data_IF_189726743349
#
_entry.id   IF_189726743349
#
_cell.length_a   1.000
_cell.length_b   1.000
_cell.length_c   1.000
_cell.angle_alpha   90.00
_cell.angle_beta   90.00
_cell.angle_gamma   90.00
#
_symmetry.space_group_name_H-M   'P 1'
#
loop_
_entity.id
_entity.type
_entity.pdbx_description
1 polymer ?
#
# COMPACT_ATOMS: atom_id res chain seq x y z
N UNK A 1 7.23 5.64 -4.80
CA UNK A 1 7.74 6.32 -3.75
C UNK A 1 6.51 6.56 -2.99
N UNK A 2 6.65 7.89 -1.97
CA UNK A 2 5.52 7.86 -1.05
C UNK A 2 5.52 9.41 -0.74
N UNK A 3 4.74 10.43 -0.48
CA UNK A 3 4.83 11.45 0.64
C UNK A 3 4.50 11.33 1.55
N UNK A 4 4.54 12.18 2.56
CA UNK A 4 4.65 12.43 4.21
C UNK A 4 3.78 13.65 4.15
N UNK A 5 2.57 13.07 4.77
CA UNK A 5 1.50 14.47 4.86
C UNK A 5 2.04 15.13 5.79
N UNK A 6 2.20 16.71 5.68
CA UNK A 6 2.41 17.75 6.59
C UNK A 6 1.43 19.07 6.74
N UNK A 7 0.73 19.01 7.56
CA UNK A 7 -0.30 19.93 7.91
C UNK A 7 0.10 21.55 7.94
N UNK A 8 1.28 22.03 7.65
CA UNK A 8 1.59 23.02 7.58
C UNK A 8 1.86 23.47 6.53
N UNK A 9 2.12 22.51 5.44
CA UNK A 9 2.47 22.59 3.90
C UNK A 9 0.92 22.23 3.06
N UNK A 10 0.84 23.07 1.96
CA UNK A 10 -0.12 22.23 1.08
C UNK A 10 0.61 21.29 0.36
N UNK A 11 -0.34 20.11 -0.32
CA UNK A 11 0.06 18.51 -0.15
C UNK A 11 1.36 18.13 -1.15
N UNK A 12 1.36 19.58 -2.85
CA UNK A 12 2.30 19.82 -3.93
C UNK A 12 3.43 19.78 -2.60
N UNK A 13 3.48 20.19 -1.79
CA UNK A 13 4.63 20.96 -0.68
C UNK A 13 5.07 19.59 -0.10
N UNK A 14 4.07 18.68 0.10
CA UNK A 14 5.09 17.37 1.50
C UNK A 14 5.82 16.73 0.66
N UNK A 15 6.73 16.60 1.51
CA UNK A 15 8.11 15.89 1.23
C UNK A 15 8.17 14.24 0.41
N UNK A 16 8.61 14.58 -0.72
CA UNK A 16 8.53 13.04 -1.12
C UNK A 16 9.95 11.98 -0.21
N UNK A 17 9.45 10.73 -0.07
CA UNK A 17 10.61 10.02 0.23
C UNK A 17 10.33 8.46 0.09
N UNK A 18 11.30 7.31 0.07
CA UNK A 18 11.31 6.13 0.25
C UNK A 18 11.31 5.55 1.87
N UNK A 19 10.48 4.33 1.82
CA UNK A 19 10.30 3.70 3.23
C UNK A 19 11.98 2.90 2.76
N UNK A 20 12.44 2.81 4.33
CA UNK A 20 13.77 2.29 4.39
C UNK A 20 13.53 0.79 5.45
N UNK A 21 12.93 1.24 6.66
CA UNK A 21 12.47 0.44 7.62
C UNK A 21 10.78 0.42 7.86
N UNK A 22 10.24 -0.85 8.43
CA UNK A 22 9.13 -0.42 9.21
C UNK A 22 9.60 -0.82 10.62
N UNK A 23 8.70 -0.43 11.10
CA UNK A 23 8.51 -0.30 13.22
C UNK A 23 7.02 -0.65 13.43
N UNK A 24 6.99 -2.17 14.00
CA UNK A 24 5.90 -2.83 14.78
C UNK A 24 6.04 -2.59 16.07
N UNK A 25 4.78 -2.24 16.44
CA UNK A 25 4.40 -2.06 17.56
C UNK A 25 4.42 -3.09 18.60
N UNK A 26 3.84 -2.91 19.98
CA UNK A 26 3.84 -4.32 21.11
C UNK A 26 3.09 -5.61 20.57
N UNK A 27 2.54 -5.56 19.77
CA UNK A 27 1.41 -6.25 19.50
C UNK A 27 2.03 -6.31 17.84
N UNK A 28 3.20 -6.74 16.99
CA UNK A 28 3.38 -6.60 16.11
C UNK A 28 3.00 -5.58 14.48
N UNK A 29 2.02 -5.08 15.04
CA UNK A 29 1.35 -4.43 14.14
C UNK A 29 1.89 -3.47 13.73
N UNK A 30 2.25 -2.77 12.43
CA UNK A 30 3.18 -1.82 11.66
C UNK A 30 2.43 -0.02 12.06
N UNK A 31 2.70 0.54 12.65
CA UNK A 31 2.18 1.78 13.10
C UNK A 31 2.91 2.64 12.64
N UNK A 32 3.96 2.88 12.63
CA UNK A 32 5.38 3.68 12.19
C UNK A 32 6.51 2.81 10.80
N UNK A 33 7.04 4.15 10.56
CA UNK A 33 8.26 3.94 9.30
C UNK A 33 9.22 4.75 9.32
N UNK A 34 10.20 4.31 9.31
CA UNK A 34 11.55 5.11 8.73
C UNK A 34 10.75 5.43 7.35
N UNK A 35 12.14 6.29 6.83
CA UNK A 35 11.91 7.53 5.71
C UNK A 35 12.96 7.93 5.46
N UNK A 36 13.66 7.54 4.10
CA UNK A 36 14.92 8.68 3.67
C UNK A 36 13.83 9.27 2.97
N UNK A 37 14.09 11.03 3.32
CA UNK A 37 14.09 11.84 2.04
C UNK A 37 15.29 12.50 1.13
N UNK A 38 15.40 13.56 0.68
CA UNK A 38 16.56 14.36 0.33
C UNK A 38 16.94 14.58 1.61
N UNK A 39 16.77 15.62 2.25
CA UNK A 39 17.35 15.83 3.32
C UNK A 39 18.05 15.06 4.90
N UNK A 40 17.11 13.98 4.47
CA UNK A 40 17.65 13.34 5.55
C UNK A 40 16.64 12.18 5.79
N UNK A 41 16.93 11.42 6.98
CA UNK A 41 15.81 10.29 7.44
C UNK A 41 14.45 10.99 8.58
N UNK A 42 13.82 10.55 8.73
CA UNK A 42 12.18 10.95 9.05
C UNK A 42 11.67 9.53 9.70
N UNK A 43 11.13 10.17 10.71
CA UNK A 43 10.29 9.04 11.27
C UNK A 43 8.63 9.51 11.17
N UNK A 44 7.98 8.63 10.49
CA UNK A 44 6.61 9.12 10.72
C UNK A 44 5.35 8.23 10.89
N UNK A 45 4.09 8.26 11.30
CA UNK A 45 3.31 7.17 11.40
C UNK A 45 2.24 6.53 9.80
N UNK A 46 2.28 5.39 9.89
CA UNK A 46 1.70 4.70 8.75
C UNK A 46 0.40 5.31 8.08
N UNK A 47 -0.29 6.21 9.04
CA UNK A 47 -1.30 7.18 8.41
C UNK A 47 -0.74 8.48 7.88
N UNK A 48 0.14 8.61 8.04
CA UNK A 48 0.60 10.07 7.47
C UNK A 48 1.45 9.55 6.11
N UNK A 49 1.33 8.57 6.04
CA UNK A 49 2.11 7.83 4.20
C UNK A 49 1.16 7.78 2.88
N UNK A 50 1.52 8.71 2.39
CA UNK A 50 0.48 8.53 1.11
C UNK A 50 1.50 7.82 -0.29
N UNK A 51 0.73 6.85 -0.92
CA UNK A 51 1.52 6.25 -1.88
C UNK A 51 1.24 7.26 -3.10
N UNK A 52 2.33 7.53 -3.97
CA UNK A 52 2.18 8.29 -5.27
C UNK A 52 2.35 7.46 -6.37
N UNK A 53 1.13 7.49 -7.20
CA UNK A 53 0.60 6.54 -8.46
C UNK A 53 1.56 7.20 -9.37
N UNK A 54 2.46 6.22 -9.69
CA UNK A 54 3.69 6.21 -10.77
C UNK A 54 3.19 5.43 -11.51
N UNK A 55 2.65 5.67 -13.32
CA UNK A 55 2.94 4.75 -14.36
C UNK A 55 3.85 4.16 -14.32
N UNK A 56 4.43 2.90 -14.77
CA UNK A 56 5.41 2.02 -14.86
C UNK A 56 5.12 2.74 -16.63
N UNK A 57 6.82 3.46 -16.73
CA UNK A 57 6.61 3.63 -18.16
C UNK A 57 7.63 2.59 -18.51
N UNK A 58 7.18 1.61 -19.00
CA UNK A 58 8.14 0.34 -19.72
C UNK A 58 8.53 1.20 -21.13
N UNK A 59 9.90 1.24 -20.69
CA UNK A 59 10.58 1.52 -21.86
C UNK A 59 10.81 0.18 -22.99
N UNK A 60 9.99 0.74 -23.50
CA UNK A 60 9.66 -0.66 -25.05
C UNK A 60 10.68 -0.82 -26.28
N UNK A 61 11.75 -1.33 -25.83
CA UNK A 61 12.62 -1.52 -26.45
C UNK A 61 11.72 -2.92 -27.41
N UNK A 62 11.14 -2.71 -28.36
CA UNK A 62 10.19 -3.72 -28.98
C UNK A 62 8.87 -4.02 -29.22
N UNK A 63 8.06 -3.30 -29.57
CA UNK A 63 7.03 -4.25 -30.23
C UNK A 63 5.61 -4.80 -29.55
N UNK A 64 4.28 -4.46 -30.29
CA UNK A 64 3.38 -4.52 -29.88
C UNK A 64 2.31 -5.76 -30.23
N UNK A 65 1.68 -6.52 -29.28
CA UNK A 65 0.86 -7.07 -29.65
C UNK A 65 -0.52 -7.04 -28.34
N UNK A 66 -1.11 -6.48 -29.25
CA UNK A 66 -2.67 -6.01 -28.38
C UNK A 66 -3.08 -7.56 -28.74
N UNK A 67 -4.27 -8.43 -27.71
CA UNK A 67 -5.52 -7.62 -27.23
C UNK A 67 -5.24 -8.44 -25.65
N UNK A 68 -6.06 -8.29 -24.58
CA UNK A 68 -7.51 -7.87 -24.71
C UNK A 68 -8.48 -7.80 -23.53
N UNK A 69 -9.51 -7.22 -23.79
CA UNK A 69 -10.66 -7.40 -22.58
C UNK A 69 -11.15 -6.48 -21.62
N UNK A 70 -11.49 -5.10 -21.81
CA UNK A 70 -12.30 -4.89 -20.77
C UNK A 70 -12.63 -5.25 -19.53
N UNK A 71 -11.96 -4.80 -18.23
CA UNK A 71 -12.28 -5.56 -16.58
C UNK A 71 -12.68 -4.19 -16.43
N UNK A 72 -13.60 -3.84 -15.59
CA UNK A 72 -14.20 -2.82 -14.56
C UNK A 72 -13.36 -3.08 -12.63
N UNK A 73 -12.72 -2.15 -12.94
CA UNK A 73 -12.37 -1.69 -11.26
C UNK A 73 -12.77 -2.14 -10.36
N UNK A 74 -12.67 -3.66 -9.96
CA UNK A 74 -12.37 -4.06 -8.90
C UNK A 74 -11.70 -4.72 -8.10
N UNK A 75 -11.13 -4.58 -6.95
CA UNK A 75 -9.58 -4.43 -6.41
C UNK A 75 -9.40 -5.81 -5.45
N UNK A 76 -8.59 -6.41 -5.66
CA UNK A 76 -8.04 -7.04 -5.04
C UNK A 76 -6.23 -6.60 -4.70
N UNK A 77 -5.65 -5.87 -3.38
CA UNK A 77 -4.75 -6.65 -2.50
C UNK A 77 -3.61 -7.35 -2.98
N UNK A 78 -2.43 -7.28 -2.22
CA UNK A 78 -1.29 -7.32 -2.50
C UNK A 78 -0.43 -8.30 -1.68
N UNK A 79 0.47 -9.39 -1.98
CA UNK A 79 0.43 -10.41 -1.52
C UNK A 79 1.98 -11.07 -1.40
N UNK A 80 2.64 -11.03 -0.28
CA UNK A 80 4.05 -11.99 -0.36
C UNK A 80 4.15 -12.37 1.79
N UNK A 81 4.60 -13.44 1.92
CA UNK A 81 4.62 -14.35 0.66
C UNK A 81 4.12 -16.15 1.23
N UNK A 82 3.63 -17.22 0.61
CA UNK A 82 3.59 -18.59 0.56
C UNK A 82 2.27 -18.68 1.69
N UNK A 83 3.11 -18.66 3.07
CA UNK A 83 2.30 -19.87 4.18
C UNK A 83 1.18 -20.10 4.14
N UNK A 84 0.74 -18.87 5.56
CA UNK A 84 -0.73 -19.40 5.85
C UNK A 84 -1.90 -19.01 5.50
N UNK A 85 -3.04 -20.00 5.57
CA UNK A 85 -4.03 -19.71 4.36
C UNK A 85 -4.88 -19.11 5.62
N UNK A 86 -5.15 -17.50 4.95
CA UNK A 86 -6.35 -16.74 5.62
C UNK A 86 -7.31 -16.56 4.40
N UNK A 87 -8.43 -17.10 4.30
CA UNK A 87 -9.74 -17.18 3.36
C UNK A 87 -10.38 -15.73 3.90
N UNK A 88 -10.30 -14.29 3.59
CA UNK A 88 -10.88 -13.58 3.82
C UNK A 88 -12.35 -13.40 2.87
N UNK A 89 -14.12 -13.91 3.58
CA UNK A 89 -14.92 -13.13 3.15
C UNK A 89 -15.06 -11.94 3.03
N UNK A 90 -15.87 -11.89 2.15
CA UNK A 90 -16.47 -9.73 2.02
C UNK A 90 -18.27 -10.02 1.86
N UNK A 91 -18.68 -8.92 2.13
CA UNK A 91 -20.28 -8.79 1.68
C UNK A 91 -20.16 -8.10 0.15
N UNK A 92 -21.54 -7.78 -0.50
CA UNK A 92 -21.33 -7.46 -1.82
C UNK A 92 -20.90 -5.67 -1.66
N UNK A 93 -21.24 -5.17 -0.39
CA UNK A 93 -20.90 -3.82 -0.13
C UNK A 93 -19.49 -3.79 0.48
N UNK A 94 -18.70 -4.87 0.19
CA UNK A 94 -17.12 -4.71 0.87
C UNK A 94 -16.47 -4.80 2.02
N UNK A 95 -17.53 -5.12 3.13
CA UNK A 95 -17.13 -4.88 4.47
C UNK A 95 -16.72 -6.76 4.64
N UNK A 96 -15.72 -6.25 5.84
CA UNK A 96 -14.56 -7.44 6.01
C UNK A 96 -15.82 -8.47 6.86
N UNK A 97 -16.44 -9.73 6.34
CA UNK A 97 -16.84 -9.97 8.23
C UNK A 97 -15.89 -11.05 8.73
N UNK A 98 -15.86 -11.02 9.85
CA UNK A 98 -15.46 -12.18 11.25
C UNK A 98 -16.36 -13.40 11.20
N UNK A 99 -16.12 -14.41 10.25
CA UNK A 99 -17.25 -15.30 10.35
C UNK A 99 -16.97 -16.01 11.59
N UNK A 100 -18.01 -16.17 12.33
CA UNK A 100 -17.77 -17.03 13.88
C UNK A 100 -17.54 -18.49 13.92
N UNK A 101 -16.63 -19.15 13.97
CA UNK A 101 -16.95 -20.41 13.63
C UNK A 101 -17.67 -21.26 15.09
N UNK A 102 -19.02 -22.05 14.46
CA UNK A 102 -19.89 -22.88 15.93
C UNK A 102 -18.91 -24.18 15.85
N UNK A 103 -18.10 -23.96 17.62
CA UNK A 103 -17.98 -25.21 17.80
C UNK A 103 -19.33 -26.06 18.55
N UNK A 104 -19.34 -27.30 18.45
CA UNK A 104 -20.20 -27.56 19.12
C UNK A 104 -19.48 -28.29 20.40
#
# INVERSE_FOLDING_TARGET
>A
MVLIGDDNKKRLSWPIAKIIQLIPGRDGEIRTVWLKTQHGTVISPVQRIFPLEVQAIANNDKELKEESNSVKCTKPEYVLNTNDVILKKYTSSGRLVKEMKRIY
#
